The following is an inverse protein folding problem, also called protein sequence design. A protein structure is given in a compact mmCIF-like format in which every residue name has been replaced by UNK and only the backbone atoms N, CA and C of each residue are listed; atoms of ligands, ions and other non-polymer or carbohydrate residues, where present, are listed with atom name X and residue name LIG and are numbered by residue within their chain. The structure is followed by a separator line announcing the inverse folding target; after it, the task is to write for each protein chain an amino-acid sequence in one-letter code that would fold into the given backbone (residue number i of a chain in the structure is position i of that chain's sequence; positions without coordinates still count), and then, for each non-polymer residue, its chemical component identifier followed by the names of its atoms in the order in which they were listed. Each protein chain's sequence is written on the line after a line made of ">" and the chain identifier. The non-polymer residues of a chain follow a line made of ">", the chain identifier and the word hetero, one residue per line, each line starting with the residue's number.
data_IF_873394571127
#
_entry.id   IF_873394571127
#
_cell.length_a   1.000
_cell.length_b   1.000
_cell.length_c   1.000
_cell.angle_alpha   90.00
_cell.angle_beta   90.00
_cell.angle_gamma   90.00
#
_symmetry.space_group_name_H-M   'P 1'
#
loop_
_entity.id
_entity.type
_entity.pdbx_description
1 polymer ?
#
# COMPACT_ATOMS: atom_id res chain seq x y z
N UNK A 1 -20.04 -4.36 -13.93
CA UNK A 1 -21.15 -3.21 -14.38
C UNK A 1 -21.59 -3.48 -15.56
N UNK A 2 -21.44 -4.42 -16.94
CA UNK A 2 -21.97 -4.59 -17.70
C UNK A 2 -22.44 -6.16 -17.75
N UNK A 3 -21.97 -6.89 -17.25
CA UNK A 3 -22.59 -8.70 -16.72
C UNK A 3 -24.03 -7.97 -15.66
N UNK A 4 -23.73 -7.27 -14.46
CA UNK A 4 -24.77 -6.89 -13.82
C UNK A 4 -26.06 -5.98 -14.43
N UNK A 5 -25.75 -5.59 -15.93
CA UNK A 5 -26.96 -5.13 -16.59
C UNK A 5 -27.82 -6.39 -17.37
N UNK A 6 -26.63 -7.10 -18.03
CA UNK A 6 -27.33 -8.45 -18.03
C UNK A 6 -28.16 -9.24 -17.56
N UNK A 7 -27.67 -9.45 -15.93
CA UNK A 7 -28.40 -10.33 -14.85
C UNK A 7 -30.02 -9.55 -14.51
N UNK A 8 -29.75 -8.49 -14.82
CA UNK A 8 -31.21 -7.37 -14.74
C UNK A 8 -31.72 -7.20 -15.87
N UNK A 9 -31.43 -8.06 -17.04
CA UNK A 9 -32.17 -8.03 -18.39
C UNK A 9 -32.18 -6.39 -18.96
N UNK A 10 -31.52 -5.28 -18.48
CA UNK A 10 -31.06 -4.40 -19.32
C UNK A 10 -30.34 -4.31 -20.39
N UNK A 11 -30.72 -3.68 -21.35
CA UNK A 11 -29.50 -3.61 -22.67
C UNK A 11 -28.72 -2.80 -22.26
N UNK A 12 -27.63 -2.61 -23.15
CA UNK A 12 -26.54 -2.15 -23.36
C UNK A 12 -26.36 -1.52 -25.09
N UNK A 13 -26.48 -0.25 -25.08
CA UNK A 13 -26.08 0.05 -26.20
C UNK A 13 -24.92 1.46 -26.82
N UNK A 14 -23.82 1.31 -26.96
CA UNK A 14 -22.90 2.40 -27.80
C UNK A 14 -23.47 3.03 -28.87
N UNK A 15 -23.47 4.29 -28.35
CA UNK A 15 -23.99 5.26 -29.56
C UNK A 15 -23.17 6.04 -30.83
N UNK A 16 -21.68 5.76 -30.57
CA UNK A 16 -20.66 5.65 -30.98
C UNK A 16 -19.87 4.72 -31.47
N UNK A 17 -20.08 3.44 -30.34
CA UNK A 17 -19.69 2.17 -31.54
C UNK A 17 -20.38 1.14 -31.58
N UNK A 18 -20.40 0.49 -32.53
CA UNK A 18 -21.37 -0.73 -33.04
C UNK A 18 -21.60 -1.58 -32.17
N UNK A 19 -21.70 -1.68 -30.91
CA UNK A 19 -21.80 -2.59 -29.59
C UNK A 19 -23.57 -2.44 -29.24
N UNK A 20 -24.55 -2.94 -29.91
CA UNK A 20 -25.69 -3.16 -29.12
C UNK A 20 -26.04 -4.59 -28.72
N UNK A 21 -26.06 -4.84 -27.41
CA UNK A 21 -26.17 -5.98 -26.73
C UNK A 21 -27.39 -6.64 -26.05
N UNK A 22 -28.61 -5.52 -26.97
CA UNK A 22 -30.13 -6.30 -26.96
C UNK A 22 -30.13 -7.23 -28.35
N UNK A 23 -29.06 -7.58 -29.51
CA UNK A 23 -29.24 -8.50 -30.25
C UNK A 23 -28.09 -9.41 -29.79
N UNK A 24 -28.47 -10.37 -30.52
CA UNK A 24 -27.90 -11.75 -30.74
C UNK A 24 -26.04 -11.63 -31.10
N UNK A 25 -26.49 -11.00 -32.70
CA UNK A 25 -24.58 -10.22 -33.09
C UNK A 25 -24.18 -9.47 -31.95
N UNK A 26 -24.78 -8.77 -30.86
CA UNK A 26 -23.82 -7.45 -30.38
C UNK A 26 -23.44 -8.39 -29.01
N UNK A 27 -24.65 -9.31 -28.34
CA UNK A 27 -23.77 -9.67 -27.42
C UNK A 27 -22.77 -10.64 -27.98
N UNK A 28 -22.62 -11.45 -28.95
CA UNK A 28 -21.24 -12.12 -29.41
C UNK A 28 -20.16 -11.49 -29.51
N UNK A 29 -20.35 -9.86 -30.09
CA UNK A 29 -19.01 -9.04 -30.11
C UNK A 29 -18.76 -8.75 -29.05
N UNK A 30 -19.84 -8.42 -27.90
CA UNK A 30 -19.28 -7.63 -26.83
C UNK A 30 -18.68 -8.78 -25.83
N UNK A 31 -18.87 -10.03 -26.03
CA UNK A 31 -18.34 -10.92 -25.14
C UNK A 31 -16.91 -11.40 -25.65
N UNK A 32 -16.90 -11.47 -27.12
CA UNK A 32 -15.52 -11.20 -27.52
C UNK A 32 -14.33 -10.50 -26.94
N UNK A 33 -15.16 -9.34 -26.85
CA UNK A 33 -14.08 -8.03 -26.47
C UNK A 33 -13.34 -8.56 -24.93
N UNK A 34 -14.49 -8.84 -24.11
CA UNK A 34 -14.58 -9.19 -22.50
C UNK A 34 -13.99 -9.97 -22.71
N UNK A 35 -13.70 -10.94 -23.47
CA UNK A 35 -12.46 -12.16 -23.16
C UNK A 35 -11.38 -11.59 -23.67
N UNK A 36 -11.09 -10.48 -24.66
CA UNK A 36 -9.95 -9.95 -24.98
C UNK A 36 -9.69 -9.19 -24.03
N UNK A 37 -10.34 -8.83 -23.61
CA UNK A 37 -9.87 -7.53 -22.11
C UNK A 37 -9.29 -8.14 -21.17
N UNK A 38 -9.76 -9.61 -20.84
CA UNK A 38 -9.51 -10.38 -19.93
C UNK A 38 -8.00 -10.94 -19.87
N UNK A 39 -7.82 -11.07 -20.87
CA UNK A 39 -6.52 -12.02 -21.64
C UNK A 39 -5.83 -10.59 -21.80
N UNK A 40 -5.62 -9.32 -22.25
CA UNK A 40 -4.59 -8.15 -21.68
C UNK A 40 -4.51 -7.90 -20.19
N UNK A 41 -5.58 -7.90 -19.33
CA UNK A 41 -5.05 -7.63 -17.93
C UNK A 41 -4.45 -8.43 -17.81
N UNK A 42 -4.72 -10.11 -17.87
CA UNK A 42 -3.69 -11.15 -17.42
C UNK A 42 -2.09 -10.98 -17.79
N UNK A 43 -2.47 -10.73 -19.39
CA UNK A 43 -0.55 -10.60 -19.80
C UNK A 43 -0.08 -8.94 -18.80
N UNK A 44 -0.51 -8.61 -18.64
CA UNK A 44 -0.29 -6.78 -18.19
C UNK A 44 0.67 -7.81 -16.76
N UNK A 45 -0.64 -8.58 -15.94
CA UNK A 45 -0.36 -8.72 -14.78
C UNK A 45 1.08 -9.84 -14.65
N UNK A 46 1.01 -11.09 -15.76
CA UNK A 46 2.06 -11.66 -15.95
C UNK A 46 3.40 -10.80 -16.27
N UNK A 47 3.43 -9.93 -17.00
CA UNK A 47 4.62 -8.90 -17.03
C UNK A 47 4.80 -8.12 -16.06
N UNK A 48 4.08 -7.84 -15.01
CA UNK A 48 4.93 -7.13 -13.46
C UNK A 48 5.18 -7.68 -12.47
N UNK A 49 4.39 -9.23 -12.85
CA UNK A 49 4.99 -10.09 -11.72
C UNK A 49 6.39 -10.85 -12.19
N UNK A 50 6.72 -10.62 -13.90
CA UNK A 50 7.96 -11.37 -14.05
C UNK A 50 9.09 -9.73 -13.97
N UNK A 51 8.76 -8.64 -13.77
CA UNK A 51 9.18 -7.41 -13.49
C UNK A 51 9.75 -7.51 -11.99
N UNK A 52 8.52 -7.55 -11.02
CA UNK A 52 9.08 -7.58 -9.68
C UNK A 52 10.09 -8.66 -9.67
N UNK A 53 9.84 -10.23 -9.98
CA UNK A 53 10.51 -10.71 -9.59
C UNK A 53 12.30 -10.89 -10.22
N UNK A 54 12.45 -10.38 -11.38
CA UNK A 54 13.26 -9.95 -11.58
C UNK A 54 14.20 -8.86 -10.63
N UNK A 55 13.42 -7.61 -10.60
CA UNK A 55 13.83 -6.43 -9.40
C UNK A 55 14.29 -7.65 -8.41
N UNK A 56 13.41 -7.99 -7.47
CA UNK A 56 14.07 -8.56 -6.06
C UNK A 56 15.18 -9.28 -6.29
N UNK A 57 15.12 -10.50 -7.19
CA UNK A 57 16.79 -10.95 -7.75
C UNK A 57 17.50 -10.18 -8.38
N UNK A 58 17.55 -9.12 -8.48
CA UNK A 58 18.77 -7.72 -8.04
C UNK A 58 19.15 -7.58 -7.15
N UNK A 59 18.28 -7.46 -5.59
CA UNK A 59 18.29 -7.23 -4.23
C UNK A 59 17.29 -5.96 -4.06
N UNK A 60 16.28 -5.43 -5.25
CA UNK A 60 15.82 -4.41 -4.97
C UNK A 60 14.21 -5.50 -4.05
N UNK A 61 13.60 -4.96 -3.09
CA UNK A 61 13.08 -5.61 -2.34
C UNK A 61 11.29 -4.96 -2.76
N UNK A 62 11.19 -3.25 -2.91
CA UNK A 62 10.27 -2.71 -2.98
C UNK A 62 9.91 -2.49 -1.51
N UNK A 63 8.13 -1.85 -1.94
CA UNK A 63 7.59 -0.98 -0.54
C UNK A 63 7.89 -0.23 0.33
N UNK A 64 7.99 0.23 1.16
CA UNK A 64 8.04 1.34 2.02
C UNK A 64 9.24 0.77 2.89
N UNK A 65 10.10 1.47 2.80
CA UNK A 65 11.30 1.64 3.18
C UNK A 65 11.49 1.06 5.10
N UNK A 66 12.16 0.64 5.28
CA UNK A 66 11.55 -0.12 6.65
C UNK A 66 12.65 0.76 7.21
N UNK A 67 11.83 1.02 8.76
CA UNK A 67 12.73 2.31 9.88
C UNK A 67 11.84 3.42 9.48
N UNK A 68 12.34 4.68 10.69
CA UNK A 68 12.29 5.92 10.01
C UNK A 68 13.14 6.67 8.97
N UNK A 69 13.28 7.14 8.40
CA UNK A 69 13.97 8.22 7.79
C UNK A 69 14.90 9.05 8.92
N UNK A 70 16.40 9.40 7.76
CA UNK A 70 16.98 10.04 9.12
C UNK A 70 16.13 11.77 9.91
N UNK A 71 14.87 11.95 9.07
CA UNK A 71 14.32 13.26 9.00
C UNK A 71 13.10 12.83 10.30
N UNK A 72 12.98 11.41 10.34
CA UNK A 72 11.77 11.05 10.86
C UNK A 72 12.54 10.55 12.81
N UNK A 73 13.75 10.40 12.50
CA UNK A 73 14.30 9.68 13.56
C UNK A 73 14.30 10.98 14.65
N UNK A 74 14.76 12.44 14.24
CA UNK A 74 14.67 13.54 15.16
C UNK A 74 13.26 13.94 15.89
N UNK A 75 12.32 13.72 14.98
CA UNK A 75 10.99 13.77 15.63
C UNK A 75 10.21 12.85 16.46
N UNK A 76 11.20 11.43 16.25
CA UNK A 76 10.66 9.95 17.23
C UNK A 76 11.51 10.62 18.12
N UNK A 77 12.62 10.80 18.31
CA UNK A 77 13.39 11.39 19.66
C UNK A 77 12.82 12.40 20.67
N UNK A 78 12.27 13.22 19.60
CA UNK A 78 11.64 14.19 20.53
C UNK A 78 10.34 13.70 21.13
N UNK A 79 9.58 13.11 20.08
CA UNK A 79 8.24 12.44 20.67
C UNK A 79 8.55 11.34 22.19
N UNK A 80 9.29 10.72 22.19
CA UNK A 80 10.07 10.08 23.47
C UNK A 80 10.40 11.26 24.45
N UNK A 81 11.36 11.87 24.39
CA UNK A 81 11.49 12.93 25.29
C UNK A 81 10.61 13.36 25.98
N UNK A 82 9.56 13.39 25.18
CA UNK A 82 8.63 15.37 25.51
C UNK A 82 7.38 14.08 25.99
N UNK A 83 7.51 12.60 25.76
CA UNK A 83 6.45 11.46 26.18
C UNK A 83 6.99 11.03 27.66
N UNK A 84 8.06 11.19 27.83
CA UNK A 84 8.68 10.72 29.03
C UNK A 84 9.11 11.66 30.30
N UNK A 85 8.48 13.02 30.04
CA UNK A 85 8.20 13.87 30.83
C UNK A 85 6.94 14.01 31.41
N UNK A 86 6.01 12.98 30.59
CA UNK A 86 4.61 12.82 31.05
C UNK A 86 3.91 14.38 31.72
N UNK A 87 4.39 15.40 30.60
CA UNK A 87 3.97 16.46 30.66
C UNK A 87 2.90 16.56 29.98
N UNK A 88 2.93 16.15 28.52
CA UNK A 88 1.64 16.13 27.78
C UNK A 88 1.44 15.03 27.12
N UNK A 89 0.27 15.01 27.01
CA UNK A 89 -0.78 14.05 26.02
C UNK A 89 -0.05 13.87 24.58
N UNK A 90 -0.05 12.08 24.29
CA UNK A 90 0.54 11.90 22.62
C UNK A 90 -0.68 12.80 21.83
N UNK A 91 -1.42 13.96 21.72
CA UNK A 91 -1.88 14.22 20.87
C UNK A 91 -1.57 15.84 20.85
N UNK A 92 -0.85 16.53 22.01
CA UNK A 92 -0.58 17.72 22.24
C UNK A 92 1.38 17.74 21.31
N UNK A 93 2.10 16.35 21.92
CA UNK A 93 3.03 16.11 21.16
C UNK A 93 2.88 15.82 19.40
N UNK A 94 1.63 15.49 19.39
CA UNK A 94 1.66 15.43 17.86
C UNK A 94 1.52 17.15 17.26
N UNK A 95 1.05 17.50 17.39
CA UNK A 95 0.27 19.10 17.13
C UNK A 95 1.73 19.91 17.51
N UNK A 96 2.81 19.58 18.59
CA UNK A 96 3.98 20.14 18.90
C UNK A 96 4.68 19.91 17.60
N UNK A 97 4.90 18.81 17.09
CA UNK A 97 5.80 18.36 16.29
C UNK A 97 5.19 18.03 14.83
N UNK A 98 4.03 18.54 14.33
CA UNK A 98 3.69 18.73 13.73
C UNK A 98 3.12 17.17 12.57
N UNK A 99 2.86 16.24 13.48
CA UNK A 99 2.59 14.76 13.61
C UNK A 99 1.51 14.65 13.86
N UNK A 100 0.96 13.07 13.55
CA UNK A 100 -0.77 12.39 13.76
C UNK A 100 -0.36 12.00 15.33
N UNK A 101 -1.62 12.06 15.96
CA UNK A 101 -1.31 11.11 17.28
C UNK A 101 -0.68 9.67 17.05
N UNK A 102 -1.27 8.99 16.37
CA UNK A 102 -0.75 7.63 15.81
C UNK A 102 0.55 7.27 15.40
N UNK A 103 1.55 8.16 14.86
CA UNK A 103 2.46 8.81 14.33
C UNK A 103 3.75 9.04 15.54
N UNK A 104 3.10 9.70 16.68
CA UNK A 104 3.45 9.79 17.52
C UNK A 104 4.09 8.75 18.58
N UNK A 105 2.68 7.63 18.86
CA UNK A 105 2.98 6.60 19.68
C UNK A 105 3.81 5.27 18.79
N UNK A 106 3.47 5.28 17.50
CA UNK A 106 4.63 4.23 16.57
C UNK A 106 6.10 5.02 16.89
N UNK A 107 5.95 6.08 16.86
CA UNK A 107 8.33 6.67 16.85
C UNK A 107 8.52 6.30 18.55
N UNK A 108 7.25 6.46 19.31
CA UNK A 108 8.02 5.64 20.52
C UNK A 108 8.42 4.35 20.33
N UNK A 109 7.23 3.73 19.78
CA UNK A 109 7.53 2.37 19.97
C UNK A 109 8.68 2.08 19.04
N UNK A 110 8.79 2.89 18.15
CA UNK A 110 10.22 2.35 17.59
C UNK A 110 11.35 3.01 17.54
N UNK A 111 11.49 3.83 18.44
CA UNK A 111 13.07 3.95 19.82
C UNK A 111 12.69 3.04 20.82
N UNK A 112 11.78 2.52 21.38
CA UNK A 112 12.01 1.87 22.43
C UNK A 112 12.48 -0.04 21.82
N UNK A 113 11.70 -0.15 21.03
CA UNK A 113 12.38 -1.21 19.68
C UNK A 113 13.62 -1.15 19.63
N UNK A 114 14.72 -0.19 19.14
CA UNK A 114 16.14 -0.28 19.09
C UNK A 114 16.54 -0.27 19.95
N UNK A 115 16.58 0.82 20.76
CA UNK A 115 16.87 0.27 22.43
C UNK A 115 16.77 -0.86 23.04
N UNK A 116 16.03 -2.00 22.96
CA UNK A 116 15.79 -2.83 23.34
C UNK A 116 16.81 -4.07 22.15
N UNK A 117 16.84 -3.74 20.92
CA UNK A 117 17.87 -4.52 20.34
C UNK A 117 19.34 -4.18 20.61
N UNK A 118 19.52 -3.11 20.55
CA UNK A 118 21.23 -2.50 21.17
C UNK A 118 21.33 -2.91 22.54
N UNK A 119 20.67 -3.07 23.51
CA UNK A 119 21.19 -3.51 25.08
C UNK A 119 20.90 -5.15 24.57
N UNK A 120 20.76 -6.06 23.88
CA UNK A 120 20.59 -7.17 23.78
C UNK A 120 22.11 -7.91 22.77
N UNK A 121 22.49 -7.21 21.60
CA UNK A 121 23.10 -7.34 21.27
C UNK A 121 24.61 -7.07 21.76
N UNK A 122 24.86 -6.15 22.68
CA UNK A 122 25.81 -5.89 23.53
C UNK A 122 25.98 -6.73 24.73
N UNK A 123 25.15 -7.50 25.53
CA UNK A 123 25.09 -8.49 26.16
C UNK A 123 25.99 -9.87 25.60
N UNK A 124 26.06 -10.23 24.73
CA UNK A 124 26.42 -11.20 23.73
C UNK A 124 27.66 -11.41 23.54
N UNK A 125 28.37 -9.62 23.34
CA UNK A 125 30.12 -9.31 22.73
C UNK A 125 30.50 -9.54 24.71
N UNK A 126 29.97 -9.62 25.44
CA UNK A 126 31.13 -9.44 26.77
C UNK A 126 31.05 -10.81 27.61
N UNK A 127 31.04 -12.06 26.97
CA UNK A 127 31.54 -13.37 27.41
C UNK A 127 33.06 -13.93 26.36
#
# INVERSE_FOLDING_TARGET
>A
MINEFQQRNIGFRSLNDAIDTTTAQGRLIFNIFDSLAEFERDQIRERTKAGLSAARARGRMGGKPKGLSKAAMSKAHAAKALYDKKDKTGEEIGKVLGISRATVYRYIKEIEQQHRSENENNHQHKI
#
